data_IF_356413191363
#
_entry.id   IF_356413191363
#
_cell.length_a   1.000
_cell.length_b   1.000
_cell.length_c   1.000
_cell.angle_alpha   90.00
_cell.angle_beta   90.00
_cell.angle_gamma   90.00
#
_symmetry.space_group_name_H-M   'P 1'
#
loop_
_entity.id
_entity.type
_entity.pdbx_description
1 polymer ?
#
# COMPACT_ATOMS: atom_id res chain seq x y z
N UNK A 1 -26.99 -13.86 14.01
CA UNK A 1 -26.19 -14.31 15.10
C UNK A 1 -25.03 -13.41 14.76
N UNK A 2 -24.56 -13.04 13.82
CA UNK A 2 -23.29 -11.85 13.01
C UNK A 2 -23.82 -11.45 11.73
N UNK A 3 -23.90 -9.98 11.92
CA UNK A 3 -24.13 -9.74 10.65
C UNK A 3 -22.81 -8.97 10.02
N UNK A 4 -22.70 -9.25 8.73
CA UNK A 4 -21.07 -8.18 8.26
C UNK A 4 -21.14 -7.61 7.47
N UNK A 5 -21.29 -6.39 7.27
CA UNK A 5 -21.28 -4.91 6.92
C UNK A 5 -19.71 -5.34 5.76
N UNK A 6 -20.06 -5.85 4.44
CA UNK A 6 -19.19 -5.72 3.56
C UNK A 6 -19.62 -4.74 2.29
N UNK A 7 -20.08 -3.08 2.46
CA UNK A 7 -20.36 -2.57 1.81
C UNK A 7 -19.79 -1.26 1.45
N UNK A 8 -19.80 -0.78 0.57
CA UNK A 8 -18.35 0.55 0.70
C UNK A 8 -18.74 1.72 1.86
N UNK A 9 -17.61 1.85 2.21
CA UNK A 9 -17.75 2.65 3.45
C UNK A 9 -18.65 4.42 3.33
N UNK A 10 -18.68 4.82 2.27
CA UNK A 10 -19.53 5.84 1.99
C UNK A 10 -21.11 5.44 2.33
N UNK A 11 -21.51 3.57 2.35
CA UNK A 11 -22.84 3.54 1.91
C UNK A 11 -23.27 3.13 3.70
N UNK A 12 -22.24 2.86 4.89
CA UNK A 12 -22.00 2.51 6.02
C UNK A 12 -23.22 2.90 6.31
N UNK A 13 -23.31 4.30 6.65
CA UNK A 13 -24.29 5.07 7.73
C UNK A 13 -25.81 4.69 7.08
N UNK A 14 -26.37 4.95 5.70
CA UNK A 14 -27.36 4.23 5.12
C UNK A 14 -27.72 2.89 5.27
N UNK A 15 -26.75 1.61 5.50
CA UNK A 15 -26.60 0.88 5.42
C UNK A 15 -27.08 0.08 6.92
N UNK A 16 -26.58 0.69 7.79
CA UNK A 16 -26.22 0.39 9.29
C UNK A 16 -27.76 1.19 9.66
N UNK A 17 -28.24 2.25 9.48
CA UNK A 17 -29.21 2.85 9.97
C UNK A 17 -30.61 2.01 9.32
N UNK A 18 -30.61 1.14 8.13
CA UNK A 18 -31.88 0.68 7.74
C UNK A 18 -32.09 -0.61 8.58
N UNK A 19 -30.75 -1.42 8.64
CA UNK A 19 -30.34 -2.52 9.19
C UNK A 19 -30.52 -2.88 10.68
N UNK A 20 -29.49 -1.80 11.49
CA UNK A 20 -29.80 -1.94 12.70
C UNK A 20 -31.38 -2.00 13.49
N UNK A 21 -32.26 -1.68 13.12
CA UNK A 21 -33.36 -2.05 13.61
C UNK A 21 -33.85 -3.42 13.65
N UNK A 22 -33.50 -4.09 12.61
CA UNK A 22 -34.00 -5.52 12.22
C UNK A 22 -33.00 -6.51 13.12
N UNK A 23 -31.70 -6.17 13.57
CA UNK A 23 -30.95 -6.87 14.40
C UNK A 23 -31.93 -7.17 15.63
N UNK A 24 -31.52 -9.14 15.66
CA UNK A 24 -31.69 -9.15 17.04
C UNK A 24 -31.04 -8.65 18.27
N UNK A 25 -31.75 -8.84 19.23
CA UNK A 25 -31.16 -8.49 20.59
C UNK A 25 -29.50 -9.45 21.07
N UNK A 26 -28.55 -8.70 21.30
CA UNK A 26 -27.82 -9.29 21.92
C UNK A 26 -26.76 -10.07 20.39
N UNK A 27 -26.75 -9.15 18.76
CA UNK A 27 -26.33 -9.84 17.79
C UNK A 27 -24.98 -9.00 17.71
N UNK A 28 -24.65 -9.52 16.78
CA UNK A 28 -22.89 -8.59 16.66
C UNK A 28 -22.57 -8.10 15.27
N UNK A 29 -22.48 -7.11 14.71
CA UNK A 29 -22.24 -6.17 14.26
C UNK A 29 -20.19 -6.29 13.48
N UNK A 30 -20.33 -6.76 12.53
CA UNK A 30 -18.94 -7.26 12.09
C UNK A 30 -18.26 -5.74 11.36
N UNK A 31 -17.30 -5.36 10.82
CA UNK A 31 -16.89 -4.48 9.89
C UNK A 31 -15.46 -4.98 8.77
N UNK A 32 -14.96 -4.55 8.08
CA UNK A 32 -13.81 -4.70 7.28
C UNK A 32 -13.13 -3.78 7.35
N UNK A 33 -13.67 -2.33 7.56
CA UNK A 33 -12.64 -1.19 8.11
C UNK A 33 -13.48 -0.30 8.73
N UNK A 34 -13.05 0.16 9.65
CA UNK A 34 -13.27 1.30 10.71
C UNK A 34 -13.95 2.63 10.51
N UNK A 35 -13.64 3.14 9.31
CA UNK A 35 -14.59 4.08 8.74
C UNK A 35 -15.40 4.84 9.62
N UNK A 36 -16.35 4.02 9.22
CA UNK A 36 -18.15 4.12 10.37
C UNK A 36 -18.05 4.61 11.28
N UNK A 37 -17.09 3.97 12.16
CA UNK A 37 -17.12 3.97 13.32
C UNK A 37 -16.36 5.44 13.83
N UNK A 38 -15.27 5.57 13.17
CA UNK A 38 -14.18 5.99 13.77
C UNK A 38 -13.94 7.86 13.44
N UNK A 39 -14.67 7.35 11.90
CA UNK A 39 -14.30 8.94 11.14
C UNK A 39 -15.85 9.67 10.71
N UNK A 40 -16.91 8.72 10.93
CA UNK A 40 -18.06 9.18 10.94
C UNK A 40 -18.90 9.20 12.61
N UNK A 41 -18.61 8.43 13.45
CA UNK A 41 -19.00 8.52 14.51
C UNK A 41 -20.21 8.25 14.39
N UNK A 42 -20.56 6.59 13.90
CA UNK A 42 -22.01 5.91 14.02
C UNK A 42 -21.71 5.73 15.47
N UNK A 43 -23.21 5.53 15.83
CA UNK A 43 -23.60 4.83 17.36
C UNK A 43 -24.46 4.21 16.87
N UNK A 44 -23.98 3.00 17.29
CA UNK A 44 -24.45 1.90 17.18
C UNK A 44 -25.40 1.11 19.09
N UNK A 45 -26.11 0.27 18.33
CA UNK A 45 -27.51 0.21 19.56
C UNK A 45 -26.51 -0.66 21.00
N UNK A 46 -27.10 -0.09 21.83
CA UNK A 46 -25.75 -0.73 22.90
C UNK A 46 -25.79 -2.41 23.22
N UNK A 47 -26.84 -2.88 23.22
CA UNK A 47 -26.64 -4.74 23.10
C UNK A 47 -26.29 -5.31 21.88
N UNK A 48 -25.66 -4.07 20.86
CA UNK A 48 -24.90 -5.18 20.35
C UNK A 48 -23.80 -5.18 20.34
N UNK A 49 -22.88 -6.27 20.04
CA UNK A 49 -21.45 -6.31 19.99
C UNK A 49 -21.13 -6.08 18.67
N UNK A 50 -19.77 -5.21 18.38
CA UNK A 50 -19.10 -4.75 17.54
C UNK A 50 -17.53 -5.03 17.43
N UNK A 51 -17.61 -5.73 16.56
CA UNK A 51 -15.99 -6.16 16.00
C UNK A 51 -15.79 -5.71 14.56
N UNK A 52 -14.26 -6.20 14.23
CA UNK A 52 -13.56 -5.63 12.70
C UNK A 52 -12.74 -7.10 12.54
N UNK A 53 -12.80 -7.62 11.17
CA UNK A 53 -11.95 -8.52 10.65
C UNK A 53 -11.36 -7.75 8.77
N UNK A 54 -10.66 -7.29 9.51
CA UNK A 54 -9.89 -6.49 8.38
C UNK A 54 -8.60 -7.27 7.64
N UNK A 55 -8.92 -8.09 6.43
CA UNK A 55 -8.00 -8.69 6.01
C UNK A 55 -7.24 -7.44 5.01
N UNK A 56 -5.36 -7.48 5.17
CA UNK A 56 -4.45 -6.91 4.60
C UNK A 56 -4.36 -7.10 3.35
N UNK A 57 -5.48 -7.04 2.52
CA UNK A 57 -5.37 -7.04 0.66
C UNK A 57 -6.70 -7.36 0.38
N UNK A 58 -6.78 -6.61 -0.76
CA UNK A 58 -7.72 -6.58 -2.14
C UNK A 58 -8.35 -8.05 -1.95
N UNK A 59 -9.94 -8.12 -1.88
CA UNK A 59 -10.79 -9.69 -1.56
C UNK A 59 -10.52 -10.68 -2.61
N UNK A 60 -9.75 -9.84 -3.82
CA UNK A 60 -10.10 -11.07 -4.94
C UNK A 60 -8.38 -12.17 -4.61
N UNK A 61 -7.62 -11.69 -3.79
CA UNK A 61 -6.20 -12.05 -3.35
C UNK A 61 -6.77 -12.48 -2.06
N UNK A 62 -7.51 -12.33 -1.08
CA UNK A 62 -7.91 -13.21 -0.06
C UNK A 62 -8.64 -14.08 -0.24
N UNK A 63 -9.03 -14.43 -1.57
CA UNK A 63 -9.47 -15.39 -2.29
C UNK A 63 -8.59 -16.47 -2.64
N UNK A 64 -7.72 -16.23 -3.65
CA UNK A 64 -7.26 -16.82 -3.90
C UNK A 64 -5.66 -17.65 -3.36
N UNK A 65 -5.42 -16.67 -1.90
CA UNK A 65 -4.43 -17.67 -1.06
C UNK A 65 -5.16 -18.45 -0.60
N UNK A 66 -6.41 -17.91 0.04
CA UNK A 66 -7.37 -19.36 0.62
C UNK A 66 -7.23 -20.50 0.05
N UNK A 67 -7.51 -20.56 -1.72
CA UNK A 67 -7.34 -21.78 -1.92
C UNK A 67 -6.26 -22.26 -2.15
N UNK A 68 -5.05 -21.52 -2.19
CA UNK A 68 -3.65 -22.36 -2.19
C UNK A 68 -3.95 -23.32 -0.83
N UNK A 69 -4.50 -22.92 -0.23
CA UNK A 69 -4.47 -23.31 1.61
C UNK A 69 -3.64 -22.68 2.67
N UNK A 70 -3.49 -20.99 2.11
CA UNK A 70 -3.08 -20.26 2.69
C UNK A 70 -3.98 -19.46 3.13
N UNK A 71 -3.79 -17.95 3.42
CA UNK A 71 -4.72 -16.64 3.89
C UNK A 71 -3.50 -15.60 3.61
N UNK A 72 -4.32 -14.67 4.01
CA UNK A 72 -3.95 -12.84 4.06
C UNK A 72 -3.72 -12.56 5.50
N UNK A 73 -2.45 -11.97 5.76
CA UNK A 73 -2.39 -11.29 7.05
C UNK A 73 -4.37 -10.28 7.32
N UNK A 74 -4.18 -10.56 8.60
CA UNK A 74 -5.54 -9.93 9.23
C UNK A 74 -5.19 -8.70 10.42
N UNK A 75 -5.96 -8.04 10.10
CA UNK A 75 -6.00 -7.17 11.92
C UNK A 75 -7.57 -7.71 12.19
N UNK A 76 -7.54 -7.67 13.56
CA UNK A 76 -9.29 -8.04 14.19
C UNK A 76 -9.07 -6.32 15.36
N UNK A 77 -10.35 -6.39 15.53
CA UNK A 77 -10.83 -5.47 16.69
C UNK A 77 -12.18 -5.53 17.25
N UNK A 78 -12.03 -5.21 18.56
CA UNK A 78 -13.46 -5.07 19.53
C UNK A 78 -13.87 -3.54 19.43
N UNK A 79 -15.04 -2.77 18.94
CA UNK A 79 -15.11 -1.20 19.61
C UNK A 79 -15.42 -1.60 21.24
N UNK A 80 -14.99 -0.73 21.68
CA UNK A 80 -15.12 -0.71 23.19
C UNK A 80 -16.23 -0.75 23.85
N UNK A 81 -16.89 -0.10 23.38
CA UNK A 81 -17.98 0.34 23.74
C UNK A 81 -19.24 -0.13 23.26
N UNK A 82 -19.05 -1.26 22.43
CA UNK A 82 -19.78 -2.61 22.12
C UNK A 82 -19.30 -3.58 21.95
N UNK A 83 -18.90 -4.14 23.68
CA UNK A 83 -18.90 -5.50 23.68
C UNK A 83 -19.52 -5.95 24.98
N UNK A 84 -20.93 -5.65 25.37
CA UNK A 84 -21.67 -5.92 26.47
C UNK A 84 -22.18 -7.32 27.13
N UNK A 85 -21.48 -8.34 26.49
CA UNK A 85 -21.26 -9.88 26.72
C UNK A 85 -20.02 -10.25 26.70
N UNK A 86 -18.95 -9.54 26.05
CA UNK A 86 -17.55 -9.89 26.38
C UNK A 86 -17.40 -10.80 25.13
N UNK A 87 -18.02 -11.06 24.21
CA UNK A 87 -17.71 -12.20 22.95
C UNK A 87 -17.05 -11.66 22.03
N UNK A 88 -16.74 -10.43 21.66
CA UNK A 88 -16.35 -9.57 20.22
C UNK A 88 -15.08 -10.57 20.46
N UNK A 89 -13.80 -10.40 21.14
CA UNK A 89 -12.28 -11.00 20.74
C UNK A 89 -12.60 -12.42 20.27
N UNK A 90 -13.57 -13.15 20.54
CA UNK A 90 -13.50 -14.79 20.64
C UNK A 90 -14.18 -15.13 19.19
N UNK A 91 -14.98 -14.21 18.85
CA UNK A 91 -15.77 -14.15 17.11
C UNK A 91 -15.21 -13.61 16.53
N UNK A 92 -14.19 -12.41 16.72
CA UNK A 92 -13.64 -11.61 15.71
C UNK A 92 -12.15 -12.98 15.04
N UNK A 93 -11.72 -13.45 15.98
CA UNK A 93 -10.60 -14.63 15.86
C UNK A 93 -10.86 -16.13 15.15
N UNK A 94 -12.43 -16.51 15.12
CA UNK A 94 -13.13 -17.28 14.70
C UNK A 94 -13.89 -16.70 13.28
N UNK A 95 -13.88 -16.06 12.79
CA UNK A 95 -14.33 -14.67 11.60
C UNK A 95 -12.33 -14.92 10.65
N UNK A 96 -11.81 -14.46 11.73
CA UNK A 96 -10.23 -13.97 10.94
C UNK A 96 -10.19 -15.74 10.52
N UNK A 97 -10.06 -16.66 11.32
CA UNK A 97 -9.44 -18.03 11.17
C UNK A 97 -10.94 -18.99 10.22
N UNK A 98 -11.85 -17.96 9.79
CA UNK A 98 -12.86 -18.83 9.03
C UNK A 98 -12.13 -17.64 7.19
N UNK A 99 -11.40 -17.20 6.93
CA UNK A 99 -11.29 -16.18 6.10
C UNK A 99 -10.12 -16.88 5.43
N UNK A 100 -9.17 -17.73 6.53
CA UNK A 100 -7.75 -17.72 6.40
C UNK A 100 -6.91 -17.14 6.95
N UNK A 101 -6.74 -15.85 7.77
CA UNK A 101 -6.18 -15.01 8.39
C UNK A 101 -4.86 -15.59 9.26
N UNK A 102 -5.00 -16.46 9.88
CA UNK A 102 -4.90 -17.06 11.45
C UNK A 102 -3.40 -18.01 10.79
N UNK A 103 -3.65 -18.28 9.44
CA UNK A 103 -2.27 -18.29 8.80
C UNK A 103 -0.87 -18.02 8.13
N UNK A 104 -1.29 -16.67 8.01
CA UNK A 104 -1.22 -15.68 7.77
C UNK A 104 -0.03 -14.36 8.67
N UNK A 105 -0.77 -14.78 9.53
CA UNK A 105 -0.58 -14.14 11.00
C UNK A 105 -2.15 -12.83 10.92
N UNK A 106 -2.66 -13.01 12.89
CA UNK A 106 -3.80 -12.67 12.88
C UNK A 106 -3.13 -10.90 13.79
N UNK A 107 -3.68 -9.76 13.81
CA UNK A 107 -2.88 -8.91 14.72
C UNK A 107 -4.68 -8.57 15.49
N UNK A 108 -3.93 -8.42 16.95
CA UNK A 108 -5.41 -7.76 17.49
C UNK A 108 -4.95 -6.12 17.81
N UNK A 109 -5.89 -5.69 17.44
CA UNK A 109 -5.65 -3.96 17.58
C UNK A 109 -6.87 -3.35 17.75
N UNK A 110 -7.09 -1.92 17.54
CA UNK A 110 -8.16 -1.18 17.23
C UNK A 110 -8.86 -0.64 16.15
N UNK A 111 -10.02 -0.21 16.03
CA UNK A 111 -10.51 0.85 15.23
C UNK A 111 -9.78 1.80 14.88
N UNK A 112 -9.70 2.53 15.95
CA UNK A 112 -9.12 3.39 15.35
C UNK A 112 -7.65 3.54 14.83
N UNK A 113 -6.78 2.22 15.64
CA UNK A 113 -5.41 2.17 14.97
C UNK A 113 -5.41 1.81 13.59
N UNK A 114 -6.27 0.58 13.02
CA UNK A 114 -6.26 0.35 11.81
C UNK A 114 -7.04 1.34 10.84
N UNK A 115 -7.67 2.38 11.07
CA UNK A 115 -8.68 3.47 10.64
C UNK A 115 -7.32 4.17 10.39
N UNK A 116 -6.78 4.52 10.78
CA UNK A 116 -5.23 5.71 10.65
C UNK A 116 -4.68 5.21 10.23
N UNK A 117 -3.90 3.96 9.95
CA UNK A 117 -3.06 3.15 9.70
C UNK A 117 -3.02 2.87 8.06
N UNK A 118 -4.46 2.34 8.20
CA UNK A 118 -4.93 1.71 6.31
C UNK A 118 -4.80 3.25 5.68
N UNK A 119 -5.58 4.52 6.09
CA UNK A 119 -6.04 5.23 5.42
C UNK A 119 -4.43 6.05 5.16
N UNK A 120 -3.38 5.83 5.90
CA UNK A 120 -2.02 6.33 5.37
C UNK A 120 -1.36 5.49 4.22
N UNK A 121 -0.94 3.99 4.72
CA UNK A 121 -0.81 3.00 3.67
C UNK A 121 -1.14 3.45 2.56
N UNK A 122 -2.54 3.51 2.01
CA UNK A 122 -3.40 3.51 1.23
C UNK A 122 -2.57 5.26 -0.13
N UNK A 123 -3.25 6.07 1.16
CA UNK A 123 -2.86 7.27 0.69
C UNK A 123 -1.95 7.52 -0.16
N UNK A 124 -0.41 6.78 0.71
CA UNK A 124 0.77 7.49 0.29
C UNK A 124 1.65 5.95 -0.44
N UNK A 125 2.49 5.03 0.21
CA UNK A 125 2.92 4.24 -0.66
C UNK A 125 2.03 3.00 -0.97
N UNK A 126 1.52 2.69 -0.69
CA UNK A 126 0.33 1.59 -1.58
C UNK A 126 0.18 2.56 -2.84
N UNK A 127 -0.86 3.18 -3.27
CA UNK A 127 -1.34 3.85 -4.16
C UNK A 127 -0.59 5.35 -4.68
N UNK A 128 -1.02 5.83 -3.58
CA UNK A 128 0.00 7.37 -4.34
C UNK A 128 1.10 7.08 -4.65
N UNK A 129 1.78 6.73 -4.28
CA UNK A 129 3.33 6.78 -4.81
C UNK A 129 3.46 5.74 -5.89
N UNK A 130 2.46 4.79 -5.90
CA UNK A 130 2.92 3.68 -7.13
C UNK A 130 2.43 4.38 -8.34
N UNK A 131 1.29 5.31 -8.21
CA UNK A 131 0.73 5.75 -8.84
C UNK A 131 1.55 7.36 -9.70
N UNK A 132 2.01 7.77 -8.75
CA UNK A 132 3.16 8.93 -8.90
C UNK A 132 4.02 8.33 -9.47
N UNK A 133 5.02 6.86 -8.98
CA UNK A 133 6.27 6.58 -9.82
C UNK A 133 5.77 5.95 -11.08
N UNK A 134 4.65 5.60 -11.28
CA UNK A 134 4.13 5.11 -12.83
C UNK A 134 4.47 6.19 -13.78
N UNK A 135 3.39 6.97 -13.42
CA UNK A 135 3.67 8.69 -14.43
C UNK A 135 4.55 9.05 -14.41
N UNK A 136 5.37 9.22 -13.47
CA UNK A 136 6.97 10.31 -13.62
C UNK A 136 8.11 9.16 -14.38
N UNK A 137 8.19 8.23 -14.29
CA UNK A 137 9.08 7.09 -14.45
C UNK A 137 8.78 6.57 -15.76
N UNK A 138 7.43 6.88 -16.49
CA UNK A 138 6.99 6.59 -17.56
C UNK A 138 7.04 7.50 -18.65
N UNK A 139 7.11 8.70 -18.17
CA UNK A 139 7.24 9.85 -19.01
C UNK A 139 8.52 10.31 -19.06
N UNK A 140 9.12 10.56 -17.72
CA UNK A 140 11.00 10.20 -18.18
C UNK A 140 11.30 9.28 -19.21
N UNK A 141 11.01 8.17 -19.50
CA UNK A 141 11.57 7.24 -20.45
C UNK A 141 10.70 7.62 -21.91
N UNK A 142 10.03 8.32 -22.04
CA UNK A 142 9.70 8.52 -23.39
C UNK A 142 10.29 10.22 -23.95
N UNK A 143 10.59 10.99 -22.43
CA UNK A 143 10.85 12.20 -22.80
C UNK A 143 12.42 11.98 -23.08
N UNK A 144 13.19 10.97 -22.67
CA UNK A 144 14.59 10.45 -22.93
C UNK A 144 14.82 9.29 -24.49
N UNK A 145 13.65 9.41 -25.46
CA UNK A 145 13.31 8.19 -26.41
C UNK A 145 13.65 7.02 -26.17
N UNK A 146 13.41 6.37 -25.11
CA UNK A 146 13.01 5.12 -24.95
C UNK A 146 11.51 4.67 -25.71
N UNK A 147 11.64 3.50 -26.16
CA UNK A 147 10.26 2.91 -26.93
C UNK A 147 9.22 2.98 -25.73
N UNK A 148 8.14 3.40 -26.42
CA UNK A 148 6.09 3.57 -25.74
C UNK A 148 6.41 2.31 -25.38
N UNK A 149 6.58 1.18 -26.16
CA UNK A 149 5.86 0.30 -25.50
C UNK A 149 6.41 -1.16 -24.56
N UNK A 150 7.87 0.00 -24.52
CA UNK A 150 9.02 -1.07 -23.75
C UNK A 150 8.56 -0.07 -22.41
N UNK A 151 8.51 0.80 -21.88
CA UNK A 151 8.29 1.73 -20.79
C UNK A 151 6.68 1.22 -20.59
N UNK A 152 5.80 1.12 -21.06
CA UNK A 152 4.61 0.62 -20.89
C UNK A 152 4.75 -0.50 -20.03
N UNK A 153 5.61 -1.68 -20.60
CA UNK A 153 6.04 -2.70 -20.34
C UNK A 153 7.00 -3.14 -19.20
N UNK A 154 8.03 -2.50 -18.67
CA UNK A 154 8.64 -1.64 -17.71
C UNK A 154 8.18 -2.05 -16.50
N UNK A 155 7.19 -0.32 -16.21
CA UNK A 155 6.66 -0.01 -15.37
C UNK A 155 5.48 -1.03 -15.11
N UNK A 156 4.45 -1.35 -16.00
CA UNK A 156 2.86 -2.07 -15.61
C UNK A 156 3.82 -3.73 -15.15
N UNK A 157 5.20 -4.11 -15.10
CA UNK A 157 5.16 -5.44 -14.63
C UNK A 157 6.68 -4.94 -13.72
N UNK A 158 7.19 -4.13 -13.64
CA UNK A 158 8.29 -3.83 -12.95
C UNK A 158 8.02 -3.60 -11.64
N UNK A 159 6.55 -2.88 -11.20
CA UNK A 159 6.78 -2.82 -9.89
C UNK A 159 6.22 -4.62 -8.94
N UNK A 160 5.27 -5.11 -9.68
CA UNK A 160 4.78 -6.37 -9.42
C UNK A 160 6.57 -7.26 -9.30
N UNK A 161 7.45 -7.55 -9.91
CA UNK A 161 8.64 -7.48 -10.02
C UNK A 161 9.63 -7.42 -8.92
N UNK A 162 9.54 -6.19 -8.59
CA UNK A 162 10.52 -5.55 -8.07
C UNK A 162 10.22 -5.89 -6.41
N UNK A 163 8.92 -5.93 -6.01
CA UNK A 163 7.97 -5.66 -4.83
C UNK A 163 7.64 -7.17 -4.41
N UNK A 164 8.24 -8.22 -5.29
CA UNK A 164 8.02 -9.81 -4.85
C UNK A 164 9.49 -9.69 -4.00
N UNK A 165 9.88 -9.35 -4.32
CA UNK A 165 11.42 -9.40 -3.26
C UNK A 165 10.88 -8.73 -2.40
N UNK A 166 10.35 -7.65 -1.86
CA UNK A 166 9.69 -7.22 -0.40
C UNK A 166 9.09 -8.17 0.41
N UNK A 167 8.68 -9.02 -0.11
CA UNK A 167 7.36 -10.41 0.52
C UNK A 167 8.64 -11.37 0.87
N UNK A 168 9.53 -11.78 0.56
CA UNK A 168 10.28 -12.57 0.64
C UNK A 168 11.30 -12.29 1.87
N UNK A 169 11.75 -11.18 1.61
CA UNK A 169 12.85 -10.69 2.78
C UNK A 169 12.88 -9.28 3.43
N UNK A 170 11.64 -8.61 2.39
CA UNK A 170 11.75 -6.79 2.94
C UNK A 170 12.73 -6.11 1.60
N UNK A 171 12.97 -4.94 2.53
CA UNK A 171 13.66 -4.13 1.44
C UNK A 171 14.89 -4.51 1.27
N UNK A 172 15.08 -5.12 1.97
CA UNK A 172 16.82 -5.42 2.05
C UNK A 172 16.79 -6.74 0.73
N UNK A 173 15.89 -7.14 1.05
CA UNK A 173 15.97 -8.61 -0.34
C UNK A 173 16.06 -7.82 -1.90
N UNK A 174 14.97 -6.55 -1.50
CA UNK A 174 14.50 -5.70 -3.01
C UNK A 174 15.73 -5.56 -3.06
N UNK A 175 16.72 -4.73 -2.33
CA UNK A 175 18.07 -4.25 -2.83
C UNK A 175 18.84 -5.18 -3.26
N UNK A 176 18.91 -5.91 -2.26
CA UNK A 176 20.08 -7.03 -2.84
C UNK A 176 19.88 -7.72 -4.09
N UNK A 177 18.83 -7.94 -4.94
CA UNK A 177 19.14 -8.10 -5.81
C UNK A 177 19.66 -6.98 -7.00
N UNK A 178 19.78 -6.09 -6.60
CA UNK A 178 20.62 -4.93 -7.41
C UNK A 178 22.34 -5.50 -7.60
N UNK A 179 23.19 -5.42 -8.67
CA UNK A 179 23.75 -4.95 -8.40
C UNK A 179 25.07 -3.82 -7.14
N UNK A 180 25.86 -3.92 -6.64
CA UNK A 180 26.89 -2.92 -5.86
C UNK A 180 26.50 -1.56 -6.42
N UNK A 181 26.90 -1.09 -7.43
CA UNK A 181 26.53 0.04 -7.49
C UNK A 181 25.01 0.59 -7.94
N UNK A 182 24.28 -0.03 -8.59
CA UNK A 182 23.42 0.01 -8.78
C UNK A 182 22.20 0.28 -7.24
N UNK A 183 23.15 -0.80 -6.22
CA UNK A 183 22.48 -0.70 -4.67
C UNK A 183 22.77 0.62 -4.27
N UNK A 184 23.93 0.92 -4.21
CA UNK A 184 24.70 2.33 -4.12
C UNK A 184 23.89 3.61 -4.14
N UNK A 185 23.41 3.25 -5.76
CA UNK A 185 22.74 4.30 -6.49
C UNK A 185 20.89 4.33 -5.83
N UNK A 186 20.54 3.10 -5.90
CA UNK A 186 19.11 3.14 -5.28
C UNK A 186 18.91 3.80 -4.17
N UNK A 187 19.93 3.81 -2.99
CA UNK A 187 20.11 3.91 -1.67
C UNK A 187 20.33 5.04 -1.76
N UNK A 188 21.02 6.21 -2.45
CA UNK A 188 21.48 7.53 -2.24
C UNK A 188 20.05 8.25 -2.33
N UNK A 189 19.21 8.06 -4.06
CA UNK A 189 18.36 8.54 -4.55
C UNK A 189 17.02 8.00 -3.06
N UNK A 190 17.22 7.23 -2.98
CA UNK A 190 15.87 6.60 -1.84
C UNK A 190 16.27 7.96 -0.85
N UNK A 191 17.56 8.18 -0.55
CA UNK A 191 17.81 9.44 0.80
C UNK A 191 17.11 10.26 0.22
N UNK A 192 17.70 11.02 -0.69
CA UNK A 192 16.87 12.39 -1.74
C UNK A 192 15.59 12.48 -1.60
N UNK A 193 14.87 11.62 -2.31
CA UNK A 193 13.81 11.05 -2.33
C UNK A 193 12.69 10.73 -0.99
N UNK A 194 13.47 10.66 0.39
CA UNK A 194 13.25 10.71 1.41
C UNK A 194 12.86 12.17 1.93
N UNK A 195 14.08 12.84 1.64
CA UNK A 195 14.12 14.50 2.33
C UNK A 195 12.88 15.07 1.68
N UNK A 196 13.12 14.97 0.41
CA UNK A 196 11.88 15.80 -0.74
C UNK A 196 10.38 15.55 -0.22
N UNK A 197 10.13 14.04 0.13
CA UNK A 197 8.86 13.95 0.15
C UNK A 197 8.06 13.76 1.38
N UNK A 198 9.09 13.92 2.41
CA UNK A 198 8.82 13.71 4.04
C UNK A 198 7.68 14.42 4.69
N UNK A 199 7.94 16.31 4.15
CA UNK A 199 6.60 16.63 4.40
C UNK A 199 5.20 16.67 3.77
N UNK A 200 5.40 16.30 2.65
CA UNK A 200 4.25 15.54 2.28
C UNK A 200 3.23 14.21 2.86
N UNK A 201 4.49 13.41 3.22
CA UNK A 201 4.39 12.41 4.24
C UNK A 201 3.66 12.95 5.32
N UNK A 202 4.24 13.34 6.23
CA UNK A 202 3.71 14.50 7.13
C UNK A 202 2.02 14.78 7.01
N UNK A 203 2.29 15.56 5.83
CA UNK A 203 1.03 16.54 6.08
C UNK A 203 0.14 15.56 5.69
N UNK A 204 0.17 14.35 5.02
CA UNK A 204 -0.92 13.13 5.12
C UNK A 204 -1.22 12.66 6.18
N UNK A 205 -0.25 12.22 6.98
CA UNK A 205 -0.41 11.66 8.39
C UNK A 205 -1.01 12.46 9.30
N UNK A 206 -0.99 14.43 9.52
CA UNK A 206 -1.60 15.03 10.31
C UNK A 206 -3.08 15.29 9.87
N UNK A 207 -3.28 15.29 8.20
CA UNK A 207 -4.96 15.28 7.57
C UNK A 207 -5.48 14.29 8.20
N UNK A 208 -4.75 12.68 8.35
CA UNK A 208 -5.66 11.64 8.75
C UNK A 208 -5.65 12.02 10.56
N UNK A 209 -4.45 12.02 11.25
CA UNK A 209 -4.89 12.44 12.63
C UNK A 209 -5.84 12.89 12.78
N UNK A 210 -5.77 14.49 12.23
CA UNK A 210 -6.80 15.43 12.81
C UNK A 210 -8.53 15.38 11.72
N UNK A 211 -8.63 14.23 11.26
CA UNK A 211 -9.98 14.05 10.89
C UNK A 211 -9.91 15.11 9.18
N UNK A 212 -8.96 15.77 9.01
CA UNK A 212 -9.26 16.94 7.85
C UNK A 212 -9.42 16.08 6.79
N UNK A 213 -8.45 14.59 6.19
CA UNK A 213 -8.94 14.53 5.35
C UNK A 213 -9.98 13.60 4.94
N UNK A 214 -10.71 12.88 6.26
CA UNK A 214 -11.98 12.44 5.79
C UNK A 214 -13.57 13.32 5.92
N UNK A 215 -13.24 14.37 6.46
CA UNK A 215 -14.23 15.59 6.47
C UNK A 215 -13.97 15.98 5.03
N UNK A 216 -12.56 16.54 4.72
CA UNK A 216 -12.86 16.53 2.82
C UNK A 216 -13.44 15.85 2.17
N UNK A 217 -13.03 14.34 2.19
CA UNK A 217 -13.59 13.78 0.96
C UNK A 217 -15.28 13.61 1.39
N UNK A 218 -15.71 13.47 2.56
CA UNK A 218 -16.64 13.33 2.78
C UNK A 218 -17.98 14.23 2.26
N UNK A 219 -16.78 15.77 1.96
CA UNK A 219 -17.56 16.91 1.46
C UNK A 219 -17.61 16.72 -0.05
N UNK A 220 -16.53 15.98 -0.80
CA UNK A 220 -16.67 15.54 -1.99
C UNK A 220 -17.53 14.68 -2.29
N UNK A 221 -17.78 13.57 -1.41
CA UNK A 221 -19.24 12.81 -1.57
C UNK A 221 -20.42 13.31 -1.59
N UNK A 222 -20.68 14.25 -0.71
CA UNK A 222 -21.86 15.07 -0.79
C UNK A 222 -22.37 15.70 -1.73
N UNK A 223 -20.84 16.23 -2.74
CA UNK A 223 -21.14 16.68 -4.15
C UNK A 223 -21.09 15.75 -5.23
N UNK A 224 -21.91 14.42 -5.34
CA UNK A 224 -22.17 13.55 -6.28
C UNK A 224 -20.26 12.86 -6.87
N UNK A 225 -19.67 12.87 -6.16
CA UNK A 225 -17.87 12.45 -6.15
C UNK A 225 -17.32 12.95 -6.99
N UNK A 226 -17.39 14.60 -7.17
CA UNK A 226 -17.23 15.15 -8.14
C UNK A 226 -15.74 15.59 -8.59
N UNK A 227 -14.50 15.77 -7.42
CA UNK A 227 -13.68 15.45 -7.77
C UNK A 227 -13.06 13.96 -7.50
N UNK A 228 -13.39 13.05 -7.02
CA UNK A 228 -13.27 11.84 -7.51
C UNK A 228 -13.27 11.56 -9.13
N UNK A 229 -14.44 11.43 -9.55
CA UNK A 229 -14.46 11.02 -10.90
C UNK A 229 -13.86 11.79 -12.02
N UNK A 230 -13.57 13.33 -11.98
CA UNK A 230 -12.68 13.78 -12.56
C UNK A 230 -11.00 13.41 -12.34
N UNK A 231 -10.96 13.09 -11.31
CA UNK A 231 -9.00 12.73 -11.41
C UNK A 231 -9.13 11.23 -11.50
N UNK A 232 -9.87 10.71 -11.42
CA UNK A 232 -10.40 8.92 -12.38
C UNK A 232 -10.53 9.01 -13.91
N UNK A 233 -11.46 10.10 -14.34
CA UNK A 233 -11.15 10.72 -15.82
C UNK A 233 -9.71 11.27 -16.26
N UNK A 234 -8.96 11.86 -15.32
CA UNK A 234 -7.76 12.48 -15.86
C UNK A 234 -6.67 11.50 -16.11
N UNK A 235 -6.79 10.36 -14.64
CA UNK A 235 -5.42 9.66 -15.15
C UNK A 235 -6.26 8.61 -16.08
N UNK A 236 -7.27 8.10 -16.64
CA UNK A 236 -7.39 7.65 -17.84
C UNK A 236 -6.96 7.97 -19.09
N UNK A 237 -7.10 9.45 -18.71
CA UNK A 237 -6.29 9.92 -20.17
C UNK A 237 -4.63 10.32 -20.15
N UNK A 238 -4.15 9.55 -19.21
CA UNK A 238 -2.08 9.51 -18.82
C UNK A 238 -1.71 8.96 -20.17
N UNK A 239 -0.79 9.15 -20.41
CA UNK A 239 -0.02 8.34 -21.62
C UNK A 239 0.30 7.21 -21.11
N UNK A 240 0.95 7.07 -19.69
CA UNK A 240 1.43 5.68 -19.33
C UNK A 240 -0.05 4.70 -19.68
N UNK A 241 -1.37 5.25 -19.06
CA UNK A 241 -2.84 4.25 -19.19
C UNK A 241 -2.95 3.96 -20.82
N UNK A 242 -2.90 5.02 -21.18
CA UNK A 242 -3.09 4.35 -23.16
C UNK A 242 -2.46 4.11 -23.84
N UNK A 243 -0.94 4.03 -23.22
CA UNK A 243 0.11 3.50 -24.32
C UNK A 243 0.11 1.73 -24.28
N UNK A 244 -0.17 1.11 -24.75
CA UNK A 244 -0.45 -0.74 -24.84
C UNK A 244 1.44 -0.96 -24.36
N UNK A 245 1.26 -2.06 -23.21
CA UNK A 245 2.47 -2.92 -23.64
C UNK A 245 2.91 -3.76 -24.21
N UNK A 246 4.35 -3.55 -24.78
CA UNK A 246 4.99 -4.19 -25.77
C UNK A 246 5.26 -5.69 -25.47
N UNK A 247 5.10 -6.57 -26.55
CA UNK A 247 5.36 -7.45 -26.91
C UNK A 247 6.28 -8.37 -27.11
N UNK A 248 7.82 -7.37 -25.91
CA UNK A 248 9.26 -7.87 -25.88
C UNK A 248 9.34 -8.68 -24.93
N UNK A 249 10.02 -9.53 -24.14
CA UNK A 249 10.44 -10.34 -23.20
C UNK A 249 11.49 -9.35 -22.42
N UNK A 250 11.01 -9.57 -21.17
CA UNK A 250 11.45 -8.81 -20.22
C UNK A 250 11.98 -8.86 -19.20
N UNK A 251 13.11 -10.05 -19.11
CA UNK A 251 13.60 -11.08 -17.73
C UNK A 251 13.11 -10.20 -16.28
N UNK A 252 13.14 -10.79 -15.29
CA UNK A 252 12.95 -10.70 -14.21
C UNK A 252 13.97 -9.89 -13.80
N UNK A 253 15.26 -10.07 -13.66
CA UNK A 253 16.63 -9.41 -13.44
C UNK A 253 16.64 -7.96 -14.47
N UNK A 254 15.89 -7.91 -15.63
CA UNK A 254 15.98 -6.34 -16.16
C UNK A 254 15.21 -5.47 -15.58
N UNK A 255 13.96 -6.24 -15.08
CA UNK A 255 12.84 -5.39 -14.39
C UNK A 255 13.60 -4.26 -13.26
N UNK A 256 14.94 -5.29 -12.41
CA UNK A 256 15.40 -4.24 -11.37
C UNK A 256 16.87 -3.35 -11.61
N UNK A 257 17.49 -4.05 -12.68
CA UNK A 257 18.27 -3.42 -13.50
C UNK A 257 18.12 -2.01 -14.29
N UNK A 258 17.03 -2.09 -14.46
CA UNK A 258 16.16 -1.25 -15.43
C UNK A 258 15.44 -0.35 -14.76
N UNK A 259 15.22 -0.75 -13.27
CA UNK A 259 14.32 -0.33 -12.58
C UNK A 259 14.80 0.74 -11.08
N UNK A 260 16.22 0.84 -11.49
CA UNK A 260 16.40 1.14 -9.94
C UNK A 260 15.90 2.59 -9.66
N UNK A 261 15.53 3.48 -10.04
CA UNK A 261 14.79 3.94 -9.92
C UNK A 261 13.26 4.11 -9.20
N UNK A 262 12.50 3.13 -9.72
CA UNK A 262 11.40 2.10 -8.71
C UNK A 262 11.69 1.81 -7.60
N UNK A 263 12.75 0.90 -7.35
CA UNK A 263 13.44 0.38 -6.53
C UNK A 263 13.61 1.13 -5.45
N UNK A 264 14.22 2.43 -5.76
CA UNK A 264 14.43 3.99 -4.62
C UNK A 264 13.21 4.07 -4.46
N UNK A 265 12.11 4.33 -5.34
CA UNK A 265 10.76 4.80 -5.20
C UNK A 265 10.04 3.79 -3.68
N UNK A 266 10.06 2.85 -4.41
CA UNK A 266 9.57 1.83 -3.28
C UNK A 266 10.01 2.15 -1.97
N UNK A 267 11.62 1.86 -1.76
CA UNK A 267 12.41 1.95 -0.46
C UNK A 267 11.87 3.37 0.23
N UNK A 268 12.19 4.51 -0.47
CA UNK A 268 11.97 5.88 -0.10
C UNK A 268 10.00 5.85 0.60
N UNK A 269 9.50 5.68 -0.32
CA UNK A 269 7.83 5.40 0.39
C UNK A 269 7.50 4.66 1.28
N UNK A 270 8.11 3.47 1.23
CA UNK A 270 7.74 2.29 2.64
C UNK A 270 8.61 2.79 3.42
N UNK A 271 9.70 3.24 3.50
CA UNK A 271 9.71 4.04 4.68
C UNK A 271 9.02 5.27 5.74
N UNK A 272 9.24 5.91 4.58
CA UNK A 272 8.44 7.29 5.06
C UNK A 272 6.73 6.81 5.58
N UNK A 273 6.15 5.97 4.94
CA UNK A 273 4.87 5.94 5.03
C UNK A 273 5.43 5.02 7.09
N UNK A 274 5.73 4.08 6.89
CA UNK A 274 6.34 3.55 8.21
C UNK A 274 6.80 4.14 9.57
N UNK A 275 7.62 5.40 9.11
CA UNK A 275 8.56 6.26 9.81
C UNK A 275 7.11 7.03 10.56
N UNK A 276 6.22 7.63 9.27
CA UNK A 276 4.86 8.82 9.96
C UNK A 276 4.13 7.88 10.68
N UNK A 277 3.98 7.03 10.31
CA UNK A 277 2.45 6.48 11.07
C UNK A 277 3.29 5.98 12.25
N UNK A 278 4.51 5.55 12.91
CA UNK A 278 5.38 5.57 13.99
C UNK A 278 5.18 6.80 15.07
N UNK A 279 5.79 7.67 14.49
CA UNK A 279 5.71 9.01 14.82
C UNK A 279 4.42 9.56 15.56
N UNK A 280 3.40 9.54 14.72
CA UNK A 280 1.88 9.52 15.32
C UNK A 280 1.37 8.60 16.03
N UNK A 281 2.34 7.59 16.95
CA UNK A 281 2.17 6.82 17.51
C UNK A 281 1.59 5.55 17.16
N UNK A 282 1.17 4.90 16.13
CA UNK A 282 0.59 3.55 15.46
C UNK A 282 1.78 2.40 16.02
N UNK A 283 1.58 1.91 16.11
CA UNK A 283 2.70 0.48 16.67
C UNK A 283 3.29 0.29 15.18
N UNK A 284 4.41 -0.61 15.42
CA UNK A 284 5.61 -0.82 14.20
C UNK A 284 4.79 -2.08 13.49
N UNK A 285 4.23 -2.90 14.42
CA UNK A 285 3.50 -3.79 13.31
C UNK A 285 2.20 -3.54 12.64
N UNK A 286 1.63 -2.62 13.00
CA UNK A 286 0.53 -2.08 12.12
C UNK A 286 0.82 -1.12 10.93
N UNK A 287 2.24 -0.39 11.43
CA UNK A 287 2.33 0.30 9.89
C UNK A 287 2.96 -0.60 8.98
N UNK A 288 3.70 -1.85 9.58
CA UNK A 288 4.52 -2.29 8.53
C UNK A 288 3.38 -3.31 7.67
N UNK A 289 2.54 -3.67 8.00
CA UNK A 289 0.93 -4.51 7.36
C UNK A 289 0.36 -3.59 6.59
N UNK A 290 0.26 -2.21 6.90
CA UNK A 290 -0.42 -1.16 5.84
C UNK A 290 1.05 -0.30 5.03
N UNK A 291 2.09 -1.21 4.84
CA UNK A 291 2.86 -0.31 4.21
C UNK A 291 3.71 -1.73 3.23
N UNK A 292 4.84 -2.15 3.55
CA UNK A 292 5.83 -3.10 3.08
C UNK A 292 5.18 -4.25 2.59
N UNK A 293 3.90 -5.07 3.62
CA UNK A 293 3.45 -5.75 3.49
C UNK A 293 2.56 -6.31 1.96
N UNK A 294 1.45 -4.78 2.22
CA UNK A 294 0.58 -4.81 0.86
C UNK A 294 1.15 -4.19 -0.15
N UNK A 295 2.39 -3.58 -0.10
CA UNK A 295 3.08 -2.90 -1.73
C UNK A 295 3.11 -4.01 -2.31
N UNK A 296 3.30 -5.35 -2.29
CA UNK A 296 3.36 -6.01 -3.40
C UNK A 296 1.37 -6.53 -4.19
N UNK A 297 0.83 -6.94 -3.19
CA UNK A 297 -0.52 -6.83 -3.56
C UNK A 297 -1.38 -6.12 -4.57
N UNK A 298 -0.71 -4.53 -4.01
CA UNK A 298 -1.25 -3.22 -5.12
C UNK A 298 -0.40 -3.76 -6.50
N UNK A 299 0.69 -3.89 -6.35
CA UNK A 299 1.48 -4.05 -7.32
C UNK A 299 0.96 -4.47 -8.69
N UNK A 300 -0.01 -6.00 -7.85
CA UNK A 300 -0.43 -7.30 -8.57
C UNK A 300 -1.32 -6.53 -9.21
N UNK A 301 -2.33 -5.80 -8.90
CA UNK A 301 -3.07 -4.74 -10.00
C UNK A 301 -2.77 -4.20 -10.87
N UNK A 302 -1.39 -3.32 -10.90
CA UNK A 302 -1.24 -2.64 -11.93
C UNK A 302 -0.29 -3.69 -12.93
N UNK A 303 0.09 -4.91 -12.28
CA UNK A 303 0.76 -5.59 -13.26
C UNK A 303 -0.75 -6.46 -14.36
N UNK A 304 -1.92 -6.41 -13.11
CA UNK A 304 -2.67 -7.27 -14.21
C UNK A 304 -4.00 -5.91 -15.43
N UNK A 305 -3.71 -4.68 -15.08
CA UNK A 305 -4.06 -3.62 -16.06
C UNK A 305 -4.42 -2.05 -15.39
N UNK A 306 -3.08 -2.19 -15.25
CA UNK A 306 -2.31 -0.75 -14.72
C UNK A 306 -3.19 0.15 -13.63
N UNK A 307 -2.90 1.41 -14.11
CA UNK A 307 -4.01 2.40 -12.92
C UNK A 307 -5.35 2.12 -12.71
N UNK A 308 -5.32 1.93 -13.96
CA UNK A 308 -7.05 1.64 -14.53
C UNK A 308 -7.87 0.48 -13.38
N UNK A 309 -7.00 -1.04 -12.74
CA UNK A 309 -7.27 -2.07 -12.38
C UNK A 309 -6.86 -2.08 -10.65
N UNK A 310 -5.71 -1.26 -10.76
CA UNK A 310 -5.35 -0.10 -9.43
C UNK A 310 -6.96 0.18 -8.52
N UNK A 311 -6.81 1.24 -9.42
CA UNK A 311 -8.08 2.40 -8.50
C UNK A 311 -9.59 2.15 -8.98
N UNK A 312 -9.50 0.74 -9.42
CA UNK A 312 -11.01 -0.01 -9.63
C UNK A 312 -10.94 -1.20 -8.79
N UNK A 313 -9.99 -1.59 -7.87
CA UNK A 313 -9.98 -2.86 -7.36
C UNK A 313 -9.99 -2.16 -5.84
N UNK A 314 -9.37 -0.91 -5.65
CA UNK A 314 -9.52 0.00 -4.13
C UNK A 314 -10.58 0.20 -3.69
N UNK A 315 -10.81 0.62 -2.37
CA UNK A 315 -12.19 1.48 -2.35
C UNK A 315 -12.13 2.79 -2.74
N UNK A 316 -13.48 3.48 -2.75
CA UNK A 316 -13.27 5.21 -3.35
C UNK A 316 -12.75 5.94 -2.19
N UNK A 317 -12.41 5.73 -1.02
CA UNK A 317 -11.31 6.28 0.16
C UNK A 317 -10.04 5.80 -0.74
N UNK A 318 -9.45 5.00 -0.72
CA UNK A 318 -7.88 4.97 -1.16
C UNK A 318 -8.33 5.27 -2.80
N UNK A 319 -8.96 5.44 -3.35
CA UNK A 319 -8.78 6.11 -4.51
C UNK A 319 -8.52 7.62 -5.10
N UNK A 320 -9.27 8.54 -3.38
CA UNK A 320 -9.69 9.38 -3.48
C UNK A 320 -8.24 10.08 -2.99
N UNK A 321 -7.47 9.39 -1.88
CA UNK A 321 -6.39 9.22 -1.07
C UNK A 321 -5.40 9.35 -2.11
N UNK A 322 -5.36 8.27 -2.95
CA UNK A 322 -4.54 8.37 -3.72
C UNK A 322 -3.72 9.39 -5.11
N UNK A 323 -5.20 10.13 -5.40
CA UNK A 323 -4.90 11.17 -6.25
C UNK A 323 -4.76 12.71 -5.43
N UNK A 324 -5.04 12.64 -4.18
CA UNK A 324 -4.64 13.44 -3.62
C UNK A 324 -2.85 13.91 -2.79
N UNK A 325 -2.57 12.93 -3.02
CA UNK A 325 -1.32 12.00 -2.94
C UNK A 325 -0.81 12.56 -4.19
N UNK A 326 -0.78 12.11 -5.26
CA UNK A 326 -0.73 12.10 -6.82
C UNK A 326 -0.50 13.03 -7.23
N UNK A 327 -1.20 14.51 -7.25
CA UNK A 327 -1.21 15.49 -7.42
C UNK A 327 -0.29 16.62 -6.84
N UNK A 328 -0.02 15.92 -5.40
CA UNK A 328 0.79 17.27 -4.67
C UNK A 328 2.36 16.51 -4.63
N UNK A 329 2.25 14.70 -5.10
CA UNK A 329 3.71 14.28 -5.11
C UNK A 329 4.52 14.73 -6.86
N UNK A 330 3.46 15.02 -7.64
CA UNK A 330 4.20 15.02 -9.14
C UNK A 330 4.74 16.71 -9.30
N UNK A 331 4.38 17.35 -8.81
CA UNK A 331 5.16 18.97 -8.66
C UNK A 331 6.30 18.63 -7.56
N UNK A 332 6.19 18.09 -6.88
CA UNK A 332 7.28 18.44 -5.73
C UNK A 332 8.12 17.66 -6.23
N UNK A 333 8.10 16.29 -7.08
CA UNK A 333 9.22 16.08 -7.54
C UNK A 333 9.63 15.94 -9.06
N UNK A 334 9.13 17.12 -9.48
CA UNK A 334 9.62 17.65 -10.64
C UNK A 334 11.14 18.42 -10.96
N UNK A 335 11.64 18.82 -9.74
CA UNK A 335 12.66 18.98 -9.42
C UNK A 335 14.22 18.07 -10.06
N UNK A 336 13.69 16.97 -8.80
CA UNK A 336 14.31 15.59 -8.56
C UNK A 336 14.51 14.78 -10.08
N UNK A 337 13.06 14.71 -10.73
CA UNK A 337 12.81 14.17 -12.26
C UNK A 337 13.98 14.88 -13.63
N UNK A 338 14.45 16.31 -13.13
CA UNK A 338 15.08 16.71 -14.25
C UNK A 338 16.54 16.09 -14.77
N UNK A 339 16.94 15.85 -13.25
CA UNK A 339 18.47 14.92 -12.67
C UNK A 339 18.11 13.33 -13.14
N UNK A 340 17.37 12.81 -13.44
CA UNK A 340 17.27 11.22 -13.32
C UNK A 340 17.37 11.38 -15.31
N UNK A 341 18.61 10.25 -15.76
CA UNK A 341 18.39 9.71 -16.90
C UNK A 341 18.00 8.43 -16.79
N UNK A 342 18.23 7.86 -18.08
CA UNK A 342 17.64 6.14 -18.73
C UNK A 342 18.67 5.19 -17.84
N UNK A 343 19.53 5.40 -17.63
CA UNK A 343 20.70 4.52 -16.77
C UNK A 343 20.21 4.12 -15.25
N UNK A 344 19.08 4.70 -14.74
CA UNK A 344 18.32 4.81 -13.22
C UNK A 344 17.04 4.12 -13.94
N UNK A 345 16.96 4.52 -14.98
CA UNK A 345 14.92 4.03 -15.16
C UNK A 345 15.08 3.99 -16.67
N UNK A 346 14.85 2.88 -17.58
CA UNK A 346 14.76 2.26 -18.52
C UNK A 346 16.14 1.57 -19.47
N UNK A 347 17.08 1.41 -18.92
CA UNK A 347 18.45 0.80 -18.95
C UNK A 347 19.35 0.27 -17.75
N UNK A 348 20.12 -0.59 -18.09
CA UNK A 348 21.12 -0.91 -17.11
C UNK A 348 22.51 0.17 -16.79
N UNK A 349 22.27 0.47 -14.93
CA UNK A 349 22.74 1.38 -14.19
C UNK A 349 24.40 0.76 -14.26
N UNK A 350 25.62 1.66 -14.92
CA UNK A 350 26.80 0.84 -15.04
C UNK A 350 27.27 0.12 -15.92
N UNK A 351 26.00 0.01 -17.40
CA UNK A 351 26.31 -0.81 -18.23
C UNK A 351 27.86 -0.48 -18.91
N UNK A 352 28.76 -1.62 -19.03
CA UNK A 352 30.19 -1.30 -19.59
C UNK A 352 31.12 -0.86 -19.03
N UNK A 353 30.83 -0.87 -17.25
CA UNK A 353 31.44 -0.85 -16.23
C UNK A 353 31.75 -1.83 -15.16
N UNK A 354 32.90 -1.81 -14.62
CA UNK A 354 33.18 -2.97 -13.51
C UNK A 354 32.06 -3.13 -12.58
N UNK A 355 31.90 -3.71 -11.21
CA UNK A 355 30.82 -3.88 -10.52
C UNK A 355 31.83 -3.21 -9.29
N UNK A 356 32.78 -2.53 -9.27
CA UNK A 356 33.61 -2.15 -8.12
C UNK A 356 32.91 -1.05 -7.57
N UNK A 357 33.25 -1.04 -6.11
CA UNK A 357 32.50 -0.27 -5.31
C UNK A 357 33.10 0.20 -4.07
N UNK A 358 33.45 0.96 -3.32
CA UNK A 358 33.99 1.40 -1.99
C UNK A 358 33.43 0.32 -1.02
N UNK A 359 34.28 -0.46 -0.21
CA UNK A 359 34.02 -1.12 0.88
C UNK A 359 33.25 -0.51 1.67
N UNK A 360 33.52 0.48 2.43
CA UNK A 360 33.33 1.03 3.64
C UNK A 360 31.66 1.35 3.07
N UNK A 361 31.39 2.18 2.13
CA UNK A 361 29.92 2.25 1.24
C UNK A 361 29.40 1.63 1.17
N UNK A 362 29.63 0.40 0.58
CA UNK A 362 28.60 -0.79 1.06
C UNK A 362 28.46 -1.33 1.84
N UNK A 363 29.38 -1.51 2.77
CA UNK A 363 28.90 -1.58 4.40
C UNK A 363 27.99 -1.08 5.05
N UNK A 364 28.14 0.37 4.87
CA UNK A 364 27.52 1.20 5.38
C UNK A 364 26.04 1.40 4.92
N UNK A 365 26.04 1.47 3.50
CA UNK A 365 24.30 0.70 2.80
C UNK A 365 23.44 -0.17 3.59
N UNK A 366 24.09 -1.44 3.26
CA UNK A 366 23.86 -2.48 3.39
C UNK A 366 23.32 -2.63 5.76
N UNK A 367 24.43 -1.94 5.94
CA UNK A 367 23.71 -1.62 7.07
C UNK A 367 22.59 -0.58 7.49
N UNK A 368 22.84 0.58 6.92
CA UNK A 368 21.80 1.26 7.06
C UNK A 368 19.98 0.29 7.02
N UNK A 369 20.33 -0.14 5.55
CA UNK A 369 18.77 -0.60 4.94
C UNK A 369 18.54 -2.13 5.87
N UNK A 370 19.20 -3.19 6.46
CA UNK A 370 19.08 -4.20 7.52
C UNK A 370 18.54 -3.15 9.19
N UNK A 371 19.27 -2.30 9.28
CA UNK A 371 18.68 -1.73 10.46
C UNK A 371 17.36 -0.73 10.65
N UNK A 372 16.68 -0.45 9.53
CA UNK A 372 15.66 0.21 9.98
C UNK A 372 14.35 -0.59 10.19
N UNK A 373 13.83 0.15 10.94
CA UNK A 373 13.06 -0.39 12.09
C UNK A 373 12.10 -0.84 11.33
N UNK A 374 11.47 -0.78 10.26
CA UNK A 374 10.02 -1.67 9.02
C UNK A 374 10.93 -3.14 8.63
N UNK A 375 12.41 -3.18 8.64
CA UNK A 375 13.06 -4.54 8.41
C UNK A 375 13.33 -5.36 8.91
N UNK A 376 13.45 -4.80 10.53
CA UNK A 376 13.75 -5.47 12.02
C UNK A 376 12.40 -5.95 12.45
N UNK A 377 11.45 -5.42 12.14
CA UNK A 377 9.87 -5.55 12.52
C UNK A 377 9.10 -6.62 11.24
N UNK A 378 9.73 -6.26 10.71
CA UNK A 378 9.38 -7.42 8.97
C UNK A 378 9.61 -8.21 9.30
N UNK A 379 11.39 -8.75 9.34
CA UNK A 379 11.69 -9.75 9.69
C UNK A 379 11.13 -11.13 10.68
N UNK A 380 10.74 -10.42 12.30
CA UNK A 380 10.42 -11.28 13.26
C UNK A 380 8.17 -11.39 12.48
N UNK A 381 8.41 -10.55 11.74
CA UNK A 381 6.25 -11.08 11.46
C UNK A 381 6.17 -11.94 10.54
N UNK A 382 7.77 -11.78 9.44
CA UNK A 382 7.43 -13.10 7.84
C UNK A 382 8.01 -14.13 8.93
N UNK A 383 8.93 -14.60 9.92
CA UNK A 383 9.10 -15.77 10.26
C UNK A 383 7.86 -16.29 11.20
N UNK A 384 6.85 -15.70 11.65
CA UNK A 384 5.58 -15.93 11.93
C UNK A 384 4.69 -16.47 11.17
N UNK A 385 5.10 -16.10 9.49
CA UNK A 385 4.35 -16.62 8.55
C UNK A 385 4.27 -18.15 8.15
N UNK A 386 4.07 -19.02 8.86
CA UNK A 386 4.58 -20.64 8.44
C UNK A 386 4.26 -21.17 7.48
N UNK A 387 3.58 -20.75 6.31
CA UNK A 387 2.56 -21.82 5.81
C UNK A 387 2.69 -20.87 4.54
N UNK A 388 3.43 -19.81 3.99
CA UNK A 388 3.81 -19.05 2.72
C UNK A 388 4.31 -20.28 1.61
N UNK A 389 3.59 -20.53 0.99
CA UNK A 389 3.93 -21.12 -0.66
C UNK A 389 4.47 -20.56 -1.86
N UNK A 390 5.90 -21.11 -2.30
CA UNK A 390 6.52 -20.26 -3.12
C UNK A 390 5.54 -20.48 -4.17
N UNK A 391 5.06 -19.37 -4.95
CA UNK A 391 4.65 -19.39 -6.41
C UNK A 391 5.77 -19.76 -7.18
N UNK A 392 5.87 -21.10 -7.35
CA UNK A 392 6.78 -22.09 -8.48
C UNK A 392 5.40 -21.90 -9.21
#
# INVERSE_FOLDING_TARGET
DLLINLTPDKQHTNVINAVMPLMKQGSTLSYSHGFNIVEEGMQIREDITVIMVAPKSPGSEVREEYKRGFGVPTLIAVHPENDPEGKGLSQAKAYAAATGGHKAGVLESSFVAEVKSDLMGEQTILCGLLQTGSILCFDKMLEKGIDPGYASKLIQYGWETVTEGLKYGGITNMMDRLSNPAKIKAFDMAEELKDIMRPLFHTHMDNIMSGNFSQTMMADWAEDDKDLLNWRAATAETAFEKTPAGTMDISEQEYYDHGVLMVALIRAGVELAYESMVASGIIGESAYYESLHETPLIANTIARKKLYEMNRVISDTAEYGCYLFDHACKPLLADFMKNIDTDVIGKQFGEGRDNGVDNAKLIAVNQALREHPVEIVGARLRESMTAMKPIV
#
